data_IF_483667242988
#
_entry.id   IF_483667242988
#
_cell.length_a   1.000
_cell.length_b   1.000
_cell.length_c   1.000
_cell.angle_alpha   90.00
_cell.angle_beta   90.00
_cell.angle_gamma   90.00
#
_symmetry.space_group_name_H-M   'P 1'
#
loop_
_entity.id
_entity.type
_entity.pdbx_description
1 polymer ?
#
# COMPACT_ATOMS: atom_id res chain seq x y z
N UNK A 1 -50.75 6.48 64.48
CA UNK A 1 -50.39 7.32 62.91
C UNK A 1 -49.17 7.33 63.15
N UNK A 2 -48.14 7.55 63.97
CA UNK A 2 -46.64 8.02 64.03
C UNK A 2 -46.06 6.69 63.44
N UNK A 3 -46.04 5.36 63.51
CA UNK A 3 -45.57 4.09 63.49
C UNK A 3 -45.10 4.36 61.75
N UNK A 4 -46.50 4.56 61.20
CA UNK A 4 -46.54 4.41 59.85
C UNK A 4 -46.01 5.86 59.09
N UNK A 5 -45.78 6.89 59.78
CA UNK A 5 -45.03 8.12 59.12
C UNK A 5 -43.48 8.15 59.29
N UNK A 6 -42.84 7.17 60.11
CA UNK A 6 -41.48 7.17 60.45
C UNK A 6 -40.74 6.17 59.46
N UNK A 7 -41.91 5.24 59.30
CA UNK A 7 -41.71 4.32 57.84
C UNK A 7 -41.67 4.48 56.57
N UNK A 8 -42.65 5.51 56.43
CA UNK A 8 -42.87 6.16 55.43
C UNK A 8 -41.25 7.30 55.05
N UNK A 9 -40.72 8.24 55.90
CA UNK A 9 -39.75 9.03 56.16
C UNK A 9 -38.20 7.73 55.21
N UNK A 10 -38.50 7.02 55.87
CA UNK A 10 -37.19 5.87 55.92
C UNK A 10 -37.32 4.91 54.61
N UNK A 11 -38.38 4.73 54.40
CA UNK A 11 -38.09 4.19 52.95
C UNK A 11 -38.32 5.47 51.38
N UNK A 12 -38.83 6.65 51.33
CA UNK A 12 -38.48 7.99 50.85
C UNK A 12 -36.47 8.48 51.22
N UNK A 13 -36.19 7.66 51.86
CA UNK A 13 -34.91 8.53 52.27
C UNK A 13 -33.84 6.97 51.63
N UNK A 14 -34.68 5.82 52.03
CA UNK A 14 -34.02 4.80 50.98
C UNK A 14 -34.16 4.72 49.41
N UNK A 15 -35.34 4.99 48.94
CA UNK A 15 -35.42 5.47 47.57
C UNK A 15 -34.34 6.54 47.25
N UNK A 16 -34.59 7.62 48.04
CA UNK A 16 -33.53 8.92 47.28
C UNK A 16 -32.05 8.53 47.27
N UNK A 17 -31.43 7.92 48.49
CA UNK A 17 -29.91 6.85 48.27
C UNK A 17 -29.55 6.22 47.04
N UNK A 18 -31.05 5.88 46.73
CA UNK A 18 -30.89 4.73 45.51
C UNK A 18 -30.74 5.08 44.26
N UNK A 19 -31.67 5.90 44.16
CA UNK A 19 -31.95 6.33 43.02
C UNK A 19 -30.41 7.68 43.00
N UNK A 20 -30.00 8.69 43.52
CA UNK A 20 -28.58 8.92 43.58
C UNK A 20 -27.38 8.41 43.33
N UNK A 21 -27.40 7.12 44.07
CA UNK A 21 -26.37 5.94 43.36
C UNK A 21 -26.66 5.52 41.95
N UNK A 22 -27.79 5.17 41.49
CA UNK A 22 -27.84 4.75 40.48
C UNK A 22 -27.50 5.40 39.50
N UNK A 23 -27.92 7.07 39.49
CA UNK A 23 -27.61 8.08 38.62
C UNK A 23 -26.14 8.24 38.65
N UNK A 24 -25.33 8.31 39.44
CA UNK A 24 -23.74 8.16 39.74
C UNK A 24 -23.47 7.33 39.14
N UNK A 25 -23.99 5.77 39.20
CA UNK A 25 -23.06 4.99 38.63
C UNK A 25 -23.57 4.74 37.10
N UNK A 26 -24.68 5.71 36.31
CA UNK A 26 -24.79 5.73 34.96
C UNK A 26 -24.16 6.80 34.39
N UNK A 27 -23.66 7.94 35.62
CA UNK A 27 -22.96 8.97 34.86
C UNK A 27 -21.54 8.50 34.61
N UNK A 28 -21.01 7.79 35.57
CA UNK A 28 -19.55 6.78 35.65
C UNK A 28 -19.06 5.78 34.20
N UNK A 29 -20.30 5.36 33.78
CA UNK A 29 -20.39 4.32 32.87
C UNK A 29 -20.11 5.30 31.70
N UNK A 30 -21.08 6.25 31.59
CA UNK A 30 -21.06 7.13 30.39
C UNK A 30 -19.87 8.10 30.11
N UNK A 31 -19.27 8.45 31.22
CA UNK A 31 -17.94 8.79 31.48
C UNK A 31 -16.68 7.64 31.04
N UNK A 32 -17.05 6.61 31.03
CA UNK A 32 -15.93 5.52 31.10
C UNK A 32 -16.09 5.17 29.40
N UNK A 33 -17.48 5.12 29.23
CA UNK A 33 -17.59 4.65 27.45
C UNK A 33 -16.91 5.80 26.68
N UNK A 34 -17.36 6.96 26.81
CA UNK A 34 -17.08 7.99 26.18
C UNK A 34 -15.37 7.79 26.29
N UNK A 35 -14.50 7.78 27.33
CA UNK A 35 -13.21 8.04 27.10
C UNK A 35 -13.00 6.51 26.69
N UNK A 36 -13.49 5.73 26.47
CA UNK A 36 -12.55 4.47 26.06
C UNK A 36 -12.98 4.71 24.57
N UNK A 37 -13.72 5.62 24.12
CA UNK A 37 -14.32 5.57 22.63
C UNK A 37 -13.29 6.86 22.28
N UNK A 38 -13.11 7.58 22.78
CA UNK A 38 -12.10 8.40 22.53
C UNK A 38 -10.52 8.06 22.54
N UNK A 39 -10.13 7.51 23.42
CA UNK A 39 -9.08 6.69 23.27
C UNK A 39 -8.48 5.64 22.45
N UNK A 40 -9.34 4.80 21.53
CA UNK A 40 -9.49 3.88 20.71
C UNK A 40 -9.64 4.82 19.11
N UNK A 41 -10.30 5.92 19.27
CA UNK A 41 -10.17 6.64 18.13
C UNK A 41 -8.38 7.68 18.08
N UNK A 42 -8.13 7.97 18.92
CA UNK A 42 -6.95 8.47 19.04
C UNK A 42 -5.76 7.23 18.80
N UNK A 43 -6.09 6.32 18.94
CA UNK A 43 -4.98 5.08 18.69
C UNK A 43 -4.98 4.69 17.25
N UNK A 44 -6.51 4.63 16.68
CA UNK A 44 -6.94 4.04 15.55
C UNK A 44 -5.72 5.55 14.27
N UNK A 45 -6.33 7.04 14.58
CA UNK A 45 -5.65 7.73 14.08
C UNK A 45 -3.94 7.20 13.68
N UNK A 46 -3.81 7.39 15.29
CA UNK A 46 -2.20 7.41 15.06
C UNK A 46 -1.75 6.31 14.33
N UNK A 47 -2.52 5.34 14.78
CA UNK A 47 -1.39 3.72 13.60
C UNK A 47 -1.90 4.28 12.15
N UNK A 48 -3.12 5.10 11.91
CA UNK A 48 -2.88 5.52 10.39
C UNK A 48 -2.00 6.39 9.92
N UNK A 49 -1.76 7.64 10.59
CA UNK A 49 -0.43 8.33 11.04
C UNK A 49 0.56 7.96 10.50
N UNK A 50 1.19 7.02 10.97
CA UNK A 50 2.10 5.98 11.19
C UNK A 50 2.21 5.01 10.07
N UNK A 51 1.04 4.43 9.63
CA UNK A 51 0.91 3.73 8.68
C UNK A 51 1.05 4.35 7.24
N UNK A 52 0.95 6.40 6.98
CA UNK A 52 1.26 6.53 5.66
C UNK A 52 2.22 7.28 5.75
N UNK A 53 2.83 7.86 7.10
CA UNK A 53 4.39 8.51 7.11
C UNK A 53 5.42 7.01 7.03
N UNK A 54 5.43 5.98 7.12
CA UNK A 54 6.20 4.92 6.79
C UNK A 54 5.97 4.67 5.07
N UNK A 55 4.74 4.59 4.36
CA UNK A 55 4.79 4.39 3.12
C UNK A 55 5.21 5.62 2.49
N UNK A 56 4.97 6.80 2.85
CA UNK A 56 5.31 8.04 2.30
C UNK A 56 7.51 7.79 2.27
N UNK A 57 7.95 7.43 3.37
CA UNK A 57 9.37 7.31 4.03
C UNK A 57 9.94 5.74 2.95
N UNK A 58 8.83 5.08 2.51
CA UNK A 58 9.27 4.19 1.70
C UNK A 58 9.42 4.41 0.59
N UNK A 59 8.10 5.58 0.03
CA UNK A 59 8.34 5.86 -1.44
C UNK A 59 9.30 6.57 -1.58
N UNK A 60 9.34 7.71 -0.80
CA UNK A 60 11.12 8.80 -0.98
C UNK A 60 12.49 8.00 -1.01
N UNK A 61 12.51 6.70 0.14
CA UNK A 61 13.57 6.04 0.15
C UNK A 61 14.17 5.15 -1.22
N UNK A 62 12.85 4.66 -1.94
CA UNK A 62 12.97 4.49 -3.55
C UNK A 62 13.37 5.23 -4.20
N UNK A 63 12.81 6.18 -4.38
CA UNK A 63 13.22 7.48 -5.36
C UNK A 63 14.63 7.80 -4.75
N UNK A 64 15.15 8.27 -3.71
CA UNK A 64 16.37 8.01 -3.47
C UNK A 64 17.03 6.60 -4.42
N UNK A 65 17.22 5.94 -4.15
CA UNK A 65 17.62 4.48 -4.32
C UNK A 65 18.02 4.62 -6.14
N UNK A 66 16.77 5.04 -6.99
CA UNK A 66 16.52 5.32 -8.10
C UNK A 66 17.32 5.98 -8.47
N UNK A 67 17.63 7.30 -7.99
CA UNK A 67 18.56 8.20 -8.13
C UNK A 67 20.02 7.73 -8.15
N UNK A 68 20.09 7.41 -6.92
CA UNK A 68 21.62 6.94 -6.55
C UNK A 68 22.10 5.79 -7.70
N UNK A 69 21.35 4.95 -8.56
CA UNK A 69 21.70 3.95 -9.18
C UNK A 69 21.88 4.94 -10.65
N UNK A 70 21.18 5.74 -10.65
CA UNK A 70 21.18 6.28 -11.99
C UNK A 70 22.75 7.08 -11.93
N UNK A 71 23.50 7.83 -10.95
CA UNK A 71 24.62 8.63 -10.36
C UNK A 71 25.40 7.48 -10.92
N UNK A 72 25.10 6.40 -10.46
CA UNK A 72 26.37 5.50 -10.32
C UNK A 72 27.26 4.50 -11.38
N UNK A 73 26.34 4.93 -12.39
CA UNK A 73 27.15 4.99 -13.46
C UNK A 73 26.37 4.91 -15.73
N UNK A 74 25.13 5.82 -15.27
CA UNK A 74 24.17 5.79 -16.33
C UNK A 74 23.48 4.55 -16.80
N UNK A 75 24.08 3.77 -16.21
CA UNK A 75 23.50 2.41 -16.11
C UNK A 75 22.38 2.39 -15.54
N UNK A 76 20.81 2.35 -16.47
CA UNK A 76 19.76 1.65 -16.50
C UNK A 76 19.05 0.88 -15.11
N UNK A 77 18.08 0.67 -14.44
CA UNK A 77 17.48 0.20 -14.18
C UNK A 77 17.90 -1.58 -14.60
N UNK A 78 18.48 -2.44 -14.09
CA UNK A 78 18.79 -3.27 -14.73
C UNK A 78 18.63 -4.58 -13.54
N UNK A 79 17.95 -5.94 -13.35
CA UNK A 79 17.93 -6.65 -13.08
C UNK A 79 17.43 -7.90 -13.68
N UNK A 80 16.66 -9.09 -13.61
CA UNK A 80 15.83 -10.51 -13.86
C UNK A 80 14.07 -10.11 -13.81
N UNK A 81 13.30 -10.31 -14.69
CA UNK A 81 12.04 -10.18 -14.76
C UNK A 81 11.37 -11.59 -15.54
N UNK A 82 10.35 -11.51 -14.80
CA UNK A 82 9.72 -12.81 -16.12
C UNK A 82 8.43 -12.11 -16.74
N UNK A 83 8.61 -11.91 -17.62
CA UNK A 83 7.60 -11.61 -18.97
C UNK A 83 6.66 -12.40 -19.25
N UNK A 84 5.30 -11.45 -19.96
CA UNK A 84 4.99 -12.20 -21.04
C UNK A 84 4.59 -11.25 -22.00
N UNK A 85 4.96 -11.22 -22.80
CA UNK A 85 4.94 -10.06 -23.92
C UNK A 85 3.57 -10.12 -24.58
N UNK A 86 2.89 -9.44 -24.91
CA UNK A 86 1.54 -8.96 -25.62
C UNK A 86 1.68 -9.88 -27.31
N UNK A 87 1.15 -11.03 -27.21
CA UNK A 87 0.67 -11.89 -28.17
C UNK A 87 1.65 -13.48 -27.79
N UNK A 88 2.25 -13.03 -27.05
CA UNK A 88 2.74 -14.96 -26.67
C UNK A 88 1.99 -15.19 -25.15
N UNK A 89 1.45 -16.50 -25.08
CA UNK A 89 1.23 -17.07 -23.90
C UNK A 89 2.04 -17.54 -22.71
N UNK A 90 2.98 -17.09 -23.25
CA UNK A 90 4.60 -18.01 -22.74
C UNK A 90 5.23 -17.03 -21.58
N UNK A 91 5.02 -17.30 -20.30
CA UNK A 91 6.05 -16.39 -19.51
C UNK A 91 7.41 -16.69 -19.36
N UNK A 92 8.48 -15.68 -19.93
CA UNK A 92 10.16 -15.80 -20.28
C UNK A 92 10.76 -15.07 -19.11
N UNK A 93 11.39 -15.95 -18.39
CA UNK A 93 12.49 -15.05 -17.67
C UNK A 93 13.78 -14.27 -18.78
N UNK A 94 13.84 -13.10 -18.29
CA UNK A 94 14.85 -11.81 -19.31
C UNK A 94 15.29 -11.44 -18.20
N UNK A 95 16.86 -11.25 -18.49
CA UNK A 95 17.16 -9.51 -17.97
C UNK A 95 16.86 -8.33 -18.81
N UNK A 96 16.50 -7.83 -18.02
CA UNK A 96 16.19 -6.00 -18.50
C UNK A 96 17.15 -4.89 -17.90
N UNK A 97 17.20 -4.12 -19.44
CA UNK A 97 17.80 -2.64 -18.89
C UNK A 97 16.44 -1.72 -18.68
N UNK A 98 16.35 -0.97 -18.19
CA UNK A 98 15.89 0.25 -18.15
C UNK A 98 16.50 1.60 -18.71
N UNK A 99 16.74 2.32 -19.92
CA UNK A 99 17.28 3.10 -19.47
C UNK A 99 16.77 4.39 -20.64
N UNK A 100 17.15 5.31 -20.33
CA UNK A 100 16.42 7.09 -20.93
C UNK A 100 14.72 6.10 -21.01
N UNK A 101 14.61 5.98 -22.25
CA UNK A 101 12.91 6.02 -22.36
C UNK A 101 12.27 4.75 -22.77
N UNK A 102 13.45 3.85 -22.90
CA UNK A 102 13.46 2.34 -23.79
C UNK A 102 13.90 1.38 -22.24
N UNK A 103 12.98 0.24 -22.08
CA UNK A 103 13.01 -0.80 -21.53
C UNK A 103 13.41 -2.04 -22.62
N UNK A 104 14.75 -2.53 -22.47
CA UNK A 104 15.50 -3.32 -23.45
C UNK A 104 15.72 -4.83 -22.45
N UNK A 105 14.96 -6.05 -23.37
CA UNK A 105 14.69 -7.13 -22.56
C UNK A 105 16.34 -7.90 -23.15
N UNK A 106 16.84 -8.85 -22.59
CA UNK A 106 17.82 -9.57 -23.07
C UNK A 106 17.45 -11.02 -22.97
N UNK A 107 17.91 -11.96 -23.20
CA UNK A 107 18.17 -13.67 -22.87
C UNK A 107 18.56 -13.47 -21.13
N UNK A 108 19.68 -12.85 -21.27
CA UNK A 108 20.80 -13.06 -19.76
C UNK A 108 21.88 -11.68 -19.50
N UNK A 109 22.32 -11.58 -18.34
CA UNK A 109 22.77 -10.19 -18.30
C UNK A 109 23.69 -10.14 -19.17
N UNK A 110 24.54 -11.44 -19.59
CA UNK A 110 26.07 -11.00 -20.45
C UNK A 110 25.35 -11.34 -22.02
N UNK A 111 23.81 -11.11 -22.19
CA UNK A 111 23.44 -11.42 -23.55
C UNK A 111 23.77 -9.78 -24.47
N UNK A 112 24.57 -9.60 -25.72
CA UNK A 112 25.11 -8.98 -26.31
C UNK A 112 23.54 -8.04 -27.62
N UNK A 113 22.97 -9.28 -27.72
CA UNK A 113 22.19 -8.51 -28.35
C UNK A 113 20.23 -8.64 -27.69
N UNK A 114 19.45 -7.74 -27.72
CA UNK A 114 18.33 -7.48 -27.45
C UNK A 114 17.22 -8.35 -27.96
N UNK A 115 16.77 -9.14 -27.26
CA UNK A 115 15.50 -10.09 -27.67
C UNK A 115 14.46 -9.39 -28.29
N UNK A 116 13.77 -8.54 -27.28
CA UNK A 116 12.98 -7.62 -27.30
C UNK A 116 13.05 -6.26 -26.93
N UNK A 117 12.43 -5.18 -27.28
CA UNK A 117 12.78 -3.33 -27.03
C UNK A 117 11.00 -2.79 -26.34
N UNK A 118 10.83 -2.53 -25.19
CA UNK A 118 9.61 -1.58 -24.76
C UNK A 118 10.11 -0.02 -25.29
N UNK A 119 9.29 0.86 -25.73
CA UNK A 119 9.43 2.16 -25.87
C UNK A 119 8.42 2.61 -24.54
N UNK A 120 8.81 3.11 -23.94
CA UNK A 120 7.85 3.33 -22.65
C UNK A 120 7.71 5.23 -22.41
N UNK A 121 8.57 5.60 -23.19
CA UNK A 121 8.57 7.70 -23.36
C UNK A 121 6.83 8.24 -23.43
N UNK A 122 6.73 8.59 -22.40
CA UNK A 122 4.99 9.16 -23.13
C UNK A 122 4.08 7.88 -23.48
N UNK A 123 4.59 6.97 -23.50
CA UNK A 123 3.32 5.62 -23.95
C UNK A 123 2.59 4.91 -22.53
N UNK A 124 3.46 4.70 -22.03
CA UNK A 124 2.19 4.07 -20.77
C UNK A 124 1.08 4.72 -20.01
N UNK A 125 -0.10 3.89 -20.57
CA UNK A 125 -1.60 4.17 -19.58
C UNK A 125 -1.41 3.91 -18.32
N UNK A 126 -1.52 3.01 -18.54
CA UNK A 126 -1.94 2.31 -17.20
C UNK A 126 -1.01 1.54 -16.71
N UNK A 127 -0.80 1.30 -15.28
CA UNK A 127 -0.18 0.07 -14.67
C UNK A 127 -1.07 -0.51 -13.47
N UNK A 128 -1.13 -1.89 -13.52
CA UNK A 128 -2.16 -2.91 -13.09
C UNK A 128 -1.73 -3.86 -12.23
N UNK A 129 -2.17 -3.88 -10.54
CA UNK A 129 -1.27 -5.12 -10.10
C UNK A 129 -2.87 -5.97 -10.13
N UNK A 130 -2.09 -7.28 -10.91
CA UNK A 130 -2.96 -8.01 -11.33
C UNK A 130 -3.01 -9.85 -10.68
N UNK A 131 -2.03 -9.67 -9.94
CA UNK A 131 -1.39 -10.95 -9.07
C UNK A 131 -2.73 -12.01 -8.85
N UNK A 132 -4.09 -11.07 -8.50
CA UNK A 132 -5.19 -11.72 -8.16
C UNK A 132 -5.80 -12.49 -9.65
N UNK A 133 -5.85 -11.78 -10.49
CA UNK A 133 -5.98 -12.59 -12.05
C UNK A 133 -5.42 -13.68 -12.40
N UNK A 134 -4.32 -13.42 -12.25
CA UNK A 134 -3.41 -14.53 -13.04
C UNK A 134 -2.75 -15.63 -12.02
N UNK A 135 -3.52 -15.64 -10.36
CA UNK A 135 -2.67 -16.10 -9.73
C UNK A 135 -1.56 -16.49 -9.03
N UNK A 136 -0.59 -15.33 -9.41
CA UNK A 136 0.75 -15.08 -9.69
C UNK A 136 1.00 -13.77 -8.82
N UNK A 137 1.62 -14.11 -7.45
CA UNK A 137 2.10 -12.80 -6.80
C UNK A 137 2.79 -11.83 -6.76
N UNK A 138 3.45 -10.30 -6.84
CA UNK A 138 4.06 -10.12 -7.50
C UNK A 138 4.06 -9.65 -8.60
N UNK A 139 3.05 -10.34 -9.71
CA UNK A 139 2.38 -9.48 -11.08
C UNK A 139 1.69 -8.47 -11.09
N UNK A 140 2.09 -7.63 -12.07
CA UNK A 140 1.56 -6.45 -12.76
C UNK A 140 1.40 -6.37 -14.01
N UNK A 141 0.55 -5.62 -15.02
CA UNK A 141 0.22 -5.10 -16.25
C UNK A 141 0.64 -3.67 -16.59
N UNK A 142 1.07 -3.67 -17.62
CA UNK A 142 1.32 -2.95 -18.17
C UNK A 142 1.18 -2.48 -19.55
N UNK A 143 0.11 -1.27 -19.13
CA UNK A 143 -0.84 -1.30 -20.63
C UNK A 143 -0.12 -0.08 -21.45
N UNK A 144 0.05 0.06 -22.80
CA UNK A 144 1.02 1.01 -23.67
C UNK A 144 -0.55 1.41 -24.27
N UNK A 145 -0.30 2.83 -24.74
CA UNK A 145 -1.19 3.46 -25.71
C UNK A 145 -1.00 2.37 -26.79
N UNK A 146 -0.38 2.35 -27.67
CA UNK A 146 -0.53 1.34 -28.71
C UNK A 146 -1.45 0.33 -29.01
N UNK A 147 -1.99 -0.10 -27.97
CA UNK A 147 -2.84 -1.39 -27.24
C UNK A 147 -2.04 -2.86 -27.07
N UNK A 148 -0.65 -2.33 -26.78
CA UNK A 148 -0.28 -3.56 -25.95
C UNK A 148 -0.31 -3.22 -24.83
N UNK A 149 -0.44 -4.46 -24.19
CA UNK A 149 -0.21 -4.77 -22.85
C UNK A 149 1.11 -6.01 -22.45
N UNK A 150 1.73 -5.63 -21.50
CA UNK A 150 2.75 -6.74 -21.19
C UNK A 150 2.36 -7.02 -19.46
N UNK A 151 2.90 -8.30 -19.22
CA UNK A 151 2.49 -8.52 -17.65
C UNK A 151 4.17 -9.04 -17.35
N UNK A 152 4.46 -8.66 -15.58
CA UNK A 152 5.55 -9.00 -15.66
C UNK A 152 5.01 -9.81 -14.37
N UNK A 153 6.37 -10.25 -13.84
CA UNK A 153 6.80 -11.16 -12.86
C UNK A 153 8.10 -10.98 -11.94
N UNK A 154 7.81 -10.40 -10.87
CA UNK A 154 9.12 -10.79 -10.14
C UNK A 154 8.77 -11.52 -8.56
N UNK A 155 10.13 -11.78 -8.71
CA UNK A 155 10.60 -12.89 -7.27
C UNK A 155 10.36 -12.02 -5.86
N UNK A 156 10.02 -11.31 -6.06
CA UNK A 156 9.79 -10.28 -4.68
C UNK A 156 9.00 -8.92 -5.08
N UNK A 157 8.37 -8.61 -3.73
CA UNK A 157 7.74 -7.58 -3.51
C UNK A 157 8.36 -6.36 -4.01
N UNK A 158 9.23 -6.14 -3.70
CA UNK A 158 10.77 -4.96 -3.35
C UNK A 158 10.90 -5.22 -5.44
N UNK A 159 11.26 -6.00 -5.65
CA UNK A 159 11.35 -6.05 -6.94
C UNK A 159 10.55 -5.65 -8.19
N UNK A 160 9.33 -6.27 -7.57
CA UNK A 160 7.84 -5.50 -8.17
C UNK A 160 7.62 -3.85 -8.22
N UNK A 161 8.34 -3.78 -7.14
CA UNK A 161 7.77 -2.02 -6.79
C UNK A 161 9.05 -1.09 -7.60
N UNK A 162 10.39 -1.57 -7.38
CA UNK A 162 11.58 -1.10 -7.92
C UNK A 162 11.18 -1.40 -9.79
N UNK A 163 10.79 -2.50 -10.23
CA UNK A 163 10.31 -2.69 -11.66
C UNK A 163 8.86 -1.65 -12.03
N UNK A 164 8.09 -1.89 -11.50
CA UNK A 164 7.17 -0.11 -11.76
C UNK A 164 7.79 0.91 -11.61
N UNK A 165 8.47 1.34 -10.77
CA UNK A 165 9.17 2.62 -10.08
C UNK A 165 9.74 3.48 -11.55
N UNK A 166 10.94 2.42 -12.12
CA UNK A 166 11.80 2.46 -13.18
C UNK A 166 10.78 2.46 -14.12
N UNK A 167 9.94 1.94 -14.63
CA UNK A 167 8.87 1.78 -15.73
C UNK A 167 8.18 3.63 -15.59
N UNK A 168 7.67 4.01 -14.74
CA UNK A 168 6.91 5.23 -14.59
C UNK A 168 8.68 6.22 -15.04
N UNK A 169 9.38 5.75 -13.90
CA UNK A 169 10.56 6.90 -14.74
C UNK A 169 10.68 7.07 -16.14
N UNK A 170 11.12 6.02 -16.72
CA UNK A 170 11.13 5.78 -17.97
C UNK A 170 10.04 6.19 -19.17
N UNK A 171 8.50 6.11 -18.66
CA UNK A 171 7.82 6.78 -19.21
C UNK A 171 7.86 8.67 -19.10
N UNK A 172 8.18 9.18 -17.97
CA UNK A 172 8.40 10.87 -17.54
C UNK A 172 9.35 11.68 -18.12
N UNK A 173 10.55 10.44 -18.43
CA UNK A 173 11.92 11.13 -18.82
C UNK A 173 11.92 11.61 -20.24
N UNK A 174 11.93 13.41 -20.54
CA UNK A 174 11.70 13.87 -21.84
C UNK A 174 13.58 14.07 -22.12
#
# INVERSE_FOLDING_TARGET
MEAKERQAREDLERQKRAEALKRQKETEEREAREKELWAKKQADELERRRKEEAERASREAMKQQLIEMEQLRGAGLSGFITIQNGGSPYWKRRFYVMRGQVLTLYRDEDGRAPVAEIKLGGRVVHIEDVSLEVLIRNTFRVDLYTGDSHLFFCDTPREKDMAIAGIMKCNESS
#
